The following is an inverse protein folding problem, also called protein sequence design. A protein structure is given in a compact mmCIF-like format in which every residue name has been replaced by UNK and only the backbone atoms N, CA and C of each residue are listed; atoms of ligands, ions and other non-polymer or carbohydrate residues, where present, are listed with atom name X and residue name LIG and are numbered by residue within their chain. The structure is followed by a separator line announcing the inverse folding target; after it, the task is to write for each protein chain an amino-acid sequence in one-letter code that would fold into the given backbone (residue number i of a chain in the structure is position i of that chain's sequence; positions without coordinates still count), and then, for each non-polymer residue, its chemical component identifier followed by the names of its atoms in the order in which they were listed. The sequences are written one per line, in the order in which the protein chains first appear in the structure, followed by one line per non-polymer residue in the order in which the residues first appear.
data_IF_876334015902
#
_entry.id   IF_876334015902
#
_cell.length_a   1.000
_cell.length_b   1.000
_cell.length_c   1.000
_cell.angle_alpha   90.00
_cell.angle_beta   90.00
_cell.angle_gamma   90.00
#
_symmetry.space_group_name_H-M   'P 1'
#
loop_
_entity.id
_entity.type
_entity.pdbx_description
1 polymer ?
#
# COMPACT_ATOMS: atom_id res chain seq x y z
N UNK A 1 10.47 45.46 31.34
CA UNK A 1 11.66 44.73 30.89
C UNK A 1 11.26 43.43 29.35
N UNK A 2 11.18 44.59 28.59
CA UNK A 2 10.95 43.65 26.99
C UNK A 2 11.83 43.15 26.59
N UNK A 3 11.95 41.76 26.00
CA UNK A 3 13.09 40.90 25.67
C UNK A 3 12.96 41.53 24.05
N UNK A 4 13.89 42.22 23.39
CA UNK A 4 14.25 41.88 21.90
C UNK A 4 14.62 40.82 21.26
N UNK A 5 14.01 40.98 19.66
CA UNK A 5 13.86 39.34 19.12
C UNK A 5 15.04 40.17 18.45
N UNK A 6 16.58 39.39 18.81
CA UNK A 6 17.38 39.54 17.89
C UNK A 6 16.96 38.87 16.52
N UNK A 7 16.99 39.54 14.89
CA UNK A 7 16.45 39.00 13.72
C UNK A 7 18.28 38.41 13.49
N UNK A 8 18.70 38.09 12.97
CA UNK A 8 19.41 36.93 11.79
C UNK A 8 18.74 36.56 10.25
N UNK A 9 18.62 37.53 9.46
CA UNK A 9 18.05 37.02 8.16
C UNK A 9 17.51 36.18 7.56
N UNK A 10 16.25 36.33 7.36
CA UNK A 10 15.70 35.56 6.40
C UNK A 10 14.44 36.27 5.99
N UNK A 11 14.36 36.93 4.68
CA UNK A 11 12.43 37.22 5.02
C UNK A 11 11.73 36.32 4.74
N UNK A 12 11.22 35.41 6.16
CA UNK A 12 10.06 34.45 5.96
C UNK A 12 8.97 35.09 6.11
N UNK A 13 8.20 35.90 5.31
CA UNK A 13 7.00 36.05 5.37
C UNK A 13 5.77 35.68 6.13
N UNK A 14 5.83 36.29 7.45
CA UNK A 14 4.87 35.49 8.37
C UNK A 14 3.96 34.69 8.16
N UNK A 15 4.22 33.02 7.98
CA UNK A 15 2.87 32.30 7.26
C UNK A 15 2.55 32.11 8.96
N UNK A 16 1.28 32.63 9.09
CA UNK A 16 0.34 32.57 10.15
C UNK A 16 0.23 31.39 10.03
N UNK A 17 0.53 30.30 10.78
CA UNK A 17 0.26 28.36 11.11
C UNK A 17 -1.57 28.87 11.39
N UNK A 18 -2.39 28.74 10.14
CA UNK A 18 -3.43 28.70 10.33
C UNK A 18 -4.30 27.21 10.49
N UNK A 19 -4.52 27.37 11.88
CA UNK A 19 -4.91 26.19 12.76
C UNK A 19 -6.26 26.39 12.34
N UNK A 20 -6.42 25.41 11.01
CA UNK A 20 -8.54 25.70 11.11
C UNK A 20 -8.96 24.51 9.91
N UNK A 21 -7.92 23.95 9.41
CA UNK A 21 -7.87 23.04 8.11
C UNK A 21 -7.43 21.94 8.12
N UNK A 22 -7.81 21.18 8.75
CA UNK A 22 -7.01 19.81 8.91
C UNK A 22 -6.01 18.96 8.01
N UNK A 23 -5.22 19.84 7.56
CA UNK A 23 -4.39 19.62 6.25
C UNK A 23 -3.67 18.02 5.94
N UNK A 24 -3.50 17.22 7.08
CA UNK A 24 -3.17 15.80 7.03
C UNK A 24 -4.89 14.95 7.09
N UNK A 25 -5.90 15.31 7.37
CA UNK A 25 -7.19 14.56 7.64
C UNK A 25 -7.63 14.26 6.53
N UNK A 26 -7.74 15.13 4.76
CA UNK A 26 -7.67 14.53 3.17
C UNK A 26 -6.87 13.62 2.83
N UNK A 27 -5.20 13.47 3.57
CA UNK A 27 -4.62 12.81 3.08
C UNK A 27 -4.51 11.26 3.65
N UNK A 28 -5.04 11.58 5.28
CA UNK A 28 -5.26 10.00 5.72
C UNK A 28 -6.76 9.39 5.57
N UNK A 29 -7.89 10.15 4.81
CA UNK A 29 -9.04 9.40 4.19
C UNK A 29 -8.72 8.99 2.85
N UNK A 30 -7.49 9.78 2.00
CA UNK A 30 -7.10 9.41 0.95
C UNK A 30 -6.12 8.16 0.82
N UNK A 31 -6.18 7.44 2.00
CA UNK A 31 -4.77 6.72 2.14
C UNK A 31 -6.18 5.60 2.07
N UNK A 32 -6.14 5.01 0.54
CA UNK A 32 -6.68 3.57 0.60
C UNK A 32 -6.41 2.74 1.26
N UNK A 33 -7.03 2.02 2.31
CA UNK A 33 -7.07 1.01 2.70
C UNK A 33 -6.22 -0.07 2.69
N UNK A 34 -4.75 0.07 2.21
CA UNK A 34 -4.16 -1.11 2.34
C UNK A 34 -4.61 -2.39 2.58
N UNK A 35 -5.63 -3.10 2.09
CA UNK A 35 -6.10 -4.75 2.50
C UNK A 35 -4.46 -5.03 3.27
N UNK A 36 -4.58 -5.62 4.70
CA UNK A 36 -4.02 -6.31 4.94
C UNK A 36 -3.48 -7.67 4.54
N UNK A 37 -2.52 -7.88 3.57
CA UNK A 37 -2.45 -8.80 2.35
C UNK A 37 -1.01 -9.51 3.33
N UNK A 38 -1.64 -11.08 3.94
CA UNK A 38 -0.86 -11.94 4.91
C UNK A 38 0.21 -12.64 3.85
N UNK A 39 1.46 -12.46 3.85
CA UNK A 39 2.25 -14.13 3.43
C UNK A 39 2.23 -15.23 3.76
N UNK A 40 1.84 -16.13 2.40
CA UNK A 40 1.43 -17.58 3.07
C UNK A 40 2.91 -18.00 2.00
N UNK A 41 3.69 -18.67 2.82
CA UNK A 41 4.64 -19.70 2.81
C UNK A 41 4.10 -21.24 2.25
N UNK A 42 4.40 -21.39 0.65
CA UNK A 42 3.82 -22.48 0.64
C UNK A 42 4.99 -23.73 -0.41
N UNK A 43 5.36 -25.13 -0.12
CA UNK A 43 5.99 -26.06 -0.73
C UNK A 43 5.08 -26.28 -1.71
N UNK A 44 5.46 -26.55 -3.02
CA UNK A 44 4.54 -26.82 -4.11
C UNK A 44 6.15 -28.17 -5.21
N UNK A 45 5.68 -28.75 -5.37
CA UNK A 45 6.63 -30.17 -6.08
C UNK A 45 6.89 -29.42 -7.38
N UNK A 46 7.88 -29.64 -7.73
CA UNK A 46 9.12 -28.71 -9.12
C UNK A 46 8.56 -28.56 -9.94
N UNK A 47 7.91 -30.37 -10.31
CA UNK A 47 6.76 -30.59 -11.51
C UNK A 47 5.99 -29.38 -11.82
N UNK A 48 4.71 -29.37 -10.53
CA UNK A 48 3.61 -28.58 -10.59
C UNK A 48 4.28 -27.01 -11.03
N UNK A 49 5.28 -27.00 -10.21
CA UNK A 49 5.74 -25.44 -10.15
C UNK A 49 6.11 -24.63 -11.85
N UNK A 50 6.63 -26.06 -12.35
CA UNK A 50 7.17 -25.71 -14.25
C UNK A 50 5.89 -25.41 -14.84
N UNK A 51 5.03 -26.41 -14.76
CA UNK A 51 3.95 -26.36 -15.18
C UNK A 51 2.98 -24.77 -15.11
N UNK A 52 3.07 -24.64 -13.68
CA UNK A 52 2.11 -23.45 -13.56
C UNK A 52 2.93 -21.68 -13.93
N UNK A 53 3.89 -22.20 -13.95
CA UNK A 53 5.06 -21.22 -14.23
C UNK A 53 5.04 -21.44 -16.15
N UNK A 54 4.60 -22.15 -16.66
CA UNK A 54 4.58 -21.86 -17.96
C UNK A 54 3.12 -21.55 -18.68
N UNK A 55 1.83 -22.42 -17.96
CA UNK A 55 0.70 -21.99 -18.18
C UNK A 55 0.51 -20.27 -18.03
N UNK A 56 0.99 -19.55 -16.78
CA UNK A 56 1.19 -18.53 -16.73
C UNK A 56 1.49 -17.18 -17.67
N UNK A 57 2.95 -17.44 -18.14
CA UNK A 57 3.42 -17.39 -19.58
C UNK A 57 2.75 -17.23 -20.32
N UNK A 58 1.70 -18.25 -20.78
CA UNK A 58 0.73 -18.55 -22.18
C UNK A 58 -0.14 -17.79 -21.68
N UNK A 59 -0.47 -17.83 -20.75
CA UNK A 59 -1.74 -16.62 -20.59
C UNK A 59 -1.64 -14.79 -19.94
N UNK A 60 -0.17 -14.93 -19.50
CA UNK A 60 -0.01 -13.51 -19.39
C UNK A 60 0.07 -13.36 -18.27
N UNK A 61 -0.71 -14.21 -17.19
CA UNK A 61 -1.24 -13.91 -15.56
C UNK A 61 -0.14 -13.83 -14.71
N UNK A 62 0.33 -12.87 -14.01
CA UNK A 62 1.11 -13.55 -12.13
C UNK A 62 0.38 -14.73 -11.86
N UNK A 63 1.72 -15.23 -11.00
CA UNK A 63 1.21 -16.53 -10.80
C UNK A 63 0.65 -15.89 -8.82
N UNK A 64 0.84 -15.15 -8.64
CA UNK A 64 -0.16 -14.45 -7.72
C UNK A 64 -1.61 -14.19 -7.78
N UNK A 65 -1.80 -14.13 -8.90
CA UNK A 65 -3.35 -13.66 -9.16
C UNK A 65 -3.63 -14.99 -9.63
N UNK A 66 -3.24 -16.45 -10.04
CA UNK A 66 -3.31 -17.62 -10.77
C UNK A 66 -4.05 -17.96 -9.09
N UNK A 67 -3.02 -17.74 -8.11
CA UNK A 67 -3.23 -18.23 -6.63
C UNK A 67 -4.39 -17.95 -5.59
N UNK A 68 -4.38 -16.22 -5.71
CA UNK A 68 -5.49 -15.73 -5.54
C UNK A 68 -7.08 -16.04 -6.08
N UNK A 69 -6.98 -16.64 -7.26
CA UNK A 69 -8.08 -17.12 -8.19
C UNK A 69 -8.64 -17.87 -7.75
N UNK A 70 -7.45 -19.10 -7.46
CA UNK A 70 -8.42 -20.77 -7.24
C UNK A 70 -8.32 -20.71 -5.86
N UNK A 71 -7.58 -20.01 -4.75
CA UNK A 71 -8.57 -20.05 -3.49
C UNK A 71 -9.65 -19.26 -3.49
N UNK A 72 -10.11 -18.18 -4.08
CA UNK A 72 -11.18 -17.51 -3.82
C UNK A 72 -12.47 -18.34 -4.19
N UNK A 73 -12.32 -19.20 -5.97
CA UNK A 73 -13.07 -20.60 -6.16
C UNK A 73 -13.01 -21.82 -5.38
N UNK A 74 -12.37 -21.76 -4.22
CA UNK A 74 -12.47 -22.61 -3.29
C UNK A 74 -12.76 -22.43 -2.24
N UNK A 75 -12.87 -21.50 -1.75
CA UNK A 75 -13.98 -20.60 -0.64
C UNK A 75 -15.30 -20.70 -0.82
N UNK A 76 -15.55 -20.11 -2.17
CA UNK A 76 -16.85 -19.92 -2.57
C UNK A 76 -17.61 -21.61 -2.94
N UNK A 77 -16.88 -22.64 -2.55
CA UNK A 77 -17.24 -23.53 -3.12
C UNK A 77 -17.32 -24.80 -1.47
N UNK A 78 -16.97 -23.88 -0.55
CA UNK A 78 -16.52 -25.08 1.22
C UNK A 78 -16.73 -23.91 2.02
N UNK A 79 -16.98 -22.35 1.88
CA UNK A 79 -18.14 -21.92 2.86
C UNK A 79 -19.44 -22.39 2.61
#
# INVERSE_FOLDING_TARGET
MALDKKGNGASASNKIMTFGDNRDLKKIISAKSTETQKRVNFNMPENKHQRLKATCARKGLSISDVMNDLVDNWLLKNE
#
